data_IF_144769807806
#
_entry.id   IF_144769807806
#
_cell.length_a   1.000
_cell.length_b   1.000
_cell.length_c   1.000
_cell.angle_alpha   90.00
_cell.angle_beta   90.00
_cell.angle_gamma   90.00
#
_symmetry.space_group_name_H-M   'P 1'
#
loop_
_entity.id
_entity.type
_entity.pdbx_description
1 polymer ?
#
# COMPACT_ATOMS: atom_id res chain seq x y z
N UNK A 1 -17.41 108.52 -54.05
CA UNK A 1 -18.42 108.23 -55.48
C UNK A 1 -16.69 107.37 -56.67
N UNK A 2 -17.17 106.46 -56.84
CA UNK A 2 -16.29 105.73 -57.90
C UNK A 2 -14.80 105.04 -57.68
N UNK A 3 -14.60 103.40 -57.80
CA UNK A 3 -15.01 102.61 -58.42
C UNK A 3 -13.99 101.19 -58.05
N UNK A 4 -14.69 100.24 -58.48
CA UNK A 4 -13.59 98.89 -58.44
C UNK A 4 -12.55 98.81 -58.94
N UNK A 5 -11.73 97.76 -58.14
CA UNK A 5 -11.26 96.59 -58.53
C UNK A 5 -11.81 95.40 -58.91
N UNK A 6 -11.73 94.82 -59.97
CA UNK A 6 -12.30 93.61 -60.34
C UNK A 6 -11.10 92.89 -60.13
N UNK A 7 -11.58 91.31 -59.72
CA UNK A 7 -10.50 90.16 -59.93
C UNK A 7 -10.13 89.88 -61.52
N UNK A 8 -9.02 89.68 -61.62
CA UNK A 8 -9.08 89.36 -63.61
C UNK A 8 -9.04 87.37 -63.23
N UNK A 9 -10.09 87.01 -63.87
CA UNK A 9 -9.79 85.90 -64.71
C UNK A 9 -8.41 85.39 -64.92
N UNK A 10 -7.73 84.68 -64.35
CA UNK A 10 -6.32 84.00 -65.23
C UNK A 10 -6.75 82.46 -65.97
N UNK A 11 -7.85 82.24 -66.00
CA UNK A 11 -8.18 81.60 -67.15
C UNK A 11 -8.83 81.85 -68.31
N UNK A 12 -7.55 82.72 -69.04
CA UNK A 12 -8.25 82.89 -70.55
C UNK A 12 -7.40 81.82 -71.63
N UNK A 13 -8.07 80.71 -72.19
CA UNK A 13 -7.66 80.37 -72.86
C UNK A 13 -8.02 80.56 -74.46
N UNK A 14 -6.58 80.13 -75.33
CA UNK A 14 -7.05 80.52 -76.73
C UNK A 14 -7.70 79.19 -77.10
N UNK A 15 -8.68 79.50 -78.51
CA UNK A 15 -9.26 78.58 -79.01
C UNK A 15 -8.36 77.44 -79.22
N UNK A 16 -7.56 77.44 -79.88
CA UNK A 16 -6.69 76.19 -79.95
C UNK A 16 -6.28 75.36 -78.55
N UNK A 17 -5.99 75.96 -77.33
CA UNK A 17 -6.00 75.37 -75.81
C UNK A 17 -7.63 74.75 -75.45
N UNK A 18 -8.68 75.53 -75.77
CA UNK A 18 -9.60 75.10 -75.77
C UNK A 18 -9.83 73.64 -76.36
N UNK A 19 -9.70 73.75 -77.28
CA UNK A 19 -9.90 72.14 -78.61
C UNK A 19 -9.17 71.24 -77.70
N UNK A 20 -7.79 71.98 -77.63
CA UNK A 20 -6.91 70.54 -76.98
C UNK A 20 -7.26 69.96 -75.83
N UNK A 21 -7.99 70.61 -74.44
CA UNK A 21 -8.36 70.80 -73.21
C UNK A 21 -10.07 69.71 -73.74
N UNK A 22 -10.91 70.10 -74.63
CA UNK A 22 -12.02 69.10 -74.68
C UNK A 22 -11.41 67.98 -75.60
N UNK A 23 -10.45 67.70 -76.25
CA UNK A 23 -10.29 66.22 -76.57
C UNK A 23 -9.50 65.52 -75.15
N UNK A 24 -8.80 66.15 -74.69
CA UNK A 24 -8.26 65.50 -73.23
C UNK A 24 -9.54 65.05 -72.96
N UNK A 25 -10.67 65.85 -72.57
CA UNK A 25 -11.60 65.60 -71.93
C UNK A 25 -12.15 64.24 -72.38
N UNK A 26 -12.51 63.85 -73.58
CA UNK A 26 -13.22 63.31 -74.44
C UNK A 26 -12.14 62.04 -74.46
N UNK A 27 -10.89 61.95 -74.37
CA UNK A 27 -10.19 61.04 -74.58
C UNK A 27 -10.00 60.37 -72.89
N UNK A 28 -10.26 61.17 -72.01
CA UNK A 28 -10.64 60.64 -70.39
C UNK A 28 -11.71 59.73 -70.35
N UNK A 29 -12.89 60.67 -71.12
CA UNK A 29 -13.85 59.90 -71.06
C UNK A 29 -13.96 58.11 -71.72
N UNK A 30 -13.63 58.31 -72.64
CA UNK A 30 -13.52 57.33 -73.59
C UNK A 30 -12.83 56.18 -72.90
N UNK A 31 -11.75 56.28 -72.47
CA UNK A 31 -10.57 55.25 -71.58
C UNK A 31 -11.26 54.96 -70.74
N UNK A 32 -12.41 56.22 -69.59
CA UNK A 32 -13.43 55.39 -68.73
C UNK A 32 -13.95 54.91 -69.13
N UNK A 33 -14.97 55.17 -70.07
CA UNK A 33 -15.40 54.16 -70.44
C UNK A 33 -15.35 52.97 -71.01
N UNK A 34 -14.26 53.04 -71.79
CA UNK A 34 -13.70 51.16 -72.09
C UNK A 34 -13.21 51.05 -70.64
N UNK A 35 -12.64 50.89 -69.99
CA UNK A 35 -12.57 50.43 -68.47
C UNK A 35 -13.37 49.58 -67.86
N UNK A 36 -14.62 50.56 -67.81
CA UNK A 36 -16.05 50.11 -67.55
C UNK A 36 -16.61 48.98 -68.26
N UNK A 37 -16.63 49.07 -69.12
CA UNK A 37 -17.57 48.23 -70.56
C UNK A 37 -16.33 47.30 -70.82
N UNK A 38 -15.05 47.23 -70.48
CA UNK A 38 -14.02 45.85 -70.64
C UNK A 38 -13.88 45.17 -69.50
N UNK A 39 -13.72 46.15 -68.25
CA UNK A 39 -13.44 45.74 -67.21
C UNK A 39 -14.66 44.78 -66.39
N UNK A 40 -15.39 43.68 -67.05
CA UNK A 40 -16.34 42.93 -66.47
C UNK A 40 -15.21 42.45 -65.14
N UNK A 41 -15.69 43.21 -63.82
CA UNK A 41 -15.59 42.53 -63.03
C UNK A 41 -16.51 41.45 -62.49
N UNK A 42 -15.27 40.12 -62.83
CA UNK A 42 -15.77 39.29 -62.94
C UNK A 42 -15.46 38.98 -61.24
N UNK A 43 -17.16 39.14 -60.71
CA UNK A 43 -17.30 39.03 -58.74
C UNK A 43 -17.42 37.50 -59.06
N UNK A 44 -15.71 36.99 -58.47
CA UNK A 44 -15.53 35.63 -58.24
C UNK A 44 -16.34 35.47 -57.18
N UNK A 45 -17.78 34.96 -57.71
CA UNK A 45 -18.79 34.46 -56.89
C UNK A 45 -18.22 32.46 -56.29
N UNK A 46 -17.78 32.90 -55.67
CA UNK A 46 -17.00 31.44 -54.81
C UNK A 46 -18.26 30.58 -54.67
N UNK A 47 -18.81 29.63 -55.47
CA UNK A 47 -19.18 28.79 -55.76
C UNK A 47 -19.47 27.57 -54.24
N UNK A 48 -19.75 28.25 -52.76
CA UNK A 48 -19.86 27.44 -52.22
C UNK A 48 -20.77 26.30 -51.83
N UNK A 49 -21.65 26.11 -53.37
CA UNK A 49 -22.52 25.33 -53.07
C UNK A 49 -21.98 23.79 -53.97
N UNK A 50 -20.77 23.94 -55.00
CA UNK A 50 -19.90 22.98 -55.18
C UNK A 50 -19.68 21.76 -54.47
N UNK A 51 -19.73 20.66 -55.45
CA UNK A 51 -19.92 19.61 -54.71
C UNK A 51 -18.21 19.20 -53.84
N UNK A 52 -17.51 19.79 -54.31
CA UNK A 52 -16.35 19.77 -53.88
C UNK A 52 -15.59 20.69 -52.52
N UNK A 53 -16.47 21.97 -52.66
CA UNK A 53 -16.40 22.59 -51.31
C UNK A 53 -17.54 22.18 -50.11
N UNK A 54 -18.37 21.25 -51.03
CA UNK A 54 -19.17 20.50 -49.27
C UNK A 54 -18.37 19.22 -48.55
N UNK A 55 -17.71 18.31 -49.97
CA UNK A 55 -17.07 17.50 -49.51
C UNK A 55 -16.00 18.16 -48.21
N UNK A 56 -15.00 18.89 -48.91
CA UNK A 56 -14.21 19.87 -47.92
C UNK A 56 -14.88 20.31 -46.23
N UNK A 57 -15.82 20.81 -46.35
CA UNK A 57 -16.83 21.47 -45.23
C UNK A 57 -17.06 20.12 -44.33
N UNK A 58 -17.41 18.91 -44.97
CA UNK A 58 -18.21 17.73 -44.43
C UNK A 58 -16.75 17.11 -43.65
N UNK A 59 -15.38 17.24 -44.09
CA UNK A 59 -13.85 16.54 -43.44
C UNK A 59 -13.70 17.53 -42.37
N UNK A 60 -14.28 18.81 -42.54
CA UNK A 60 -13.65 19.78 -41.45
C UNK A 60 -14.57 19.64 -40.32
N UNK A 61 -15.82 19.22 -40.79
CA UNK A 61 -16.80 19.46 -39.45
C UNK A 61 -16.45 18.12 -38.57
N UNK A 62 -15.85 16.78 -39.29
CA UNK A 62 -15.80 15.58 -39.05
C UNK A 62 -14.36 16.12 -38.52
N UNK A 63 -13.43 16.55 -38.42
CA UNK A 63 -12.03 16.79 -38.02
C UNK A 63 -12.41 17.45 -36.61
N UNK A 64 -13.11 18.65 -37.10
CA UNK A 64 -13.77 19.23 -35.66
C UNK A 64 -14.25 18.77 -34.61
N UNK A 65 -15.70 17.58 -35.37
CA UNK A 65 -15.73 17.28 -33.82
C UNK A 65 -14.81 15.64 -33.79
N UNK A 66 -14.37 15.18 -34.33
CA UNK A 66 -12.78 14.33 -33.51
C UNK A 66 -11.93 15.11 -32.53
N UNK A 67 -11.43 16.15 -32.82
CA UNK A 67 -10.52 17.00 -32.20
C UNK A 67 -11.41 17.60 -31.01
N UNK A 68 -12.79 17.94 -30.94
CA UNK A 68 -13.70 18.01 -29.87
C UNK A 68 -13.48 17.07 -29.27
N UNK A 69 -14.22 15.35 -30.01
CA UNK A 69 -13.78 14.48 -28.37
C UNK A 69 -12.61 13.94 -28.00
N UNK A 70 -11.30 14.49 -28.81
CA UNK A 70 -9.99 14.06 -28.22
C UNK A 70 -9.53 15.26 -27.17
N UNK A 71 -10.19 16.62 -26.96
CA UNK A 71 -10.11 17.95 -25.77
C UNK A 71 -10.85 16.74 -25.06
N UNK A 72 -11.67 16.18 -24.90
CA UNK A 72 -12.20 15.91 -23.42
C UNK A 72 -11.69 15.35 -22.28
N UNK A 73 -11.67 16.14 -21.48
CA UNK A 73 -10.84 15.17 -20.19
C UNK A 73 -11.03 13.95 -19.82
N UNK A 74 -9.97 12.80 -20.15
CA UNK A 74 -10.30 10.95 -20.47
C UNK A 74 -9.82 11.18 -18.21
N UNK A 75 -10.94 10.38 -18.02
CA UNK A 75 -11.19 9.89 -16.27
C UNK A 75 -10.14 8.44 -16.39
N UNK A 76 -8.92 8.65 -15.45
CA UNK A 76 -8.01 7.83 -15.24
C UNK A 76 -8.68 7.02 -14.53
N UNK A 77 -8.43 5.23 -14.34
CA UNK A 77 -8.98 5.22 -12.70
C UNK A 77 -8.12 5.13 -11.74
N UNK A 78 -9.04 5.58 -10.76
CA UNK A 78 -8.63 5.81 -9.20
C UNK A 78 -9.09 4.94 -8.18
N UNK A 79 -8.55 5.06 -7.08
CA UNK A 79 -9.46 4.91 -5.65
C UNK A 79 -10.18 5.60 -5.41
N UNK A 80 -11.58 5.18 -4.40
CA UNK A 80 -12.26 6.57 -4.42
C UNK A 80 -12.28 7.30 -2.85
N UNK A 81 -11.50 6.02 -2.12
CA UNK A 81 -11.10 6.75 -0.67
C UNK A 81 -9.87 7.91 -0.85
N UNK A 82 -9.33 8.07 -1.72
CA UNK A 82 -8.12 8.88 -2.14
C UNK A 82 -8.32 10.05 -3.26
N UNK A 83 -9.87 10.25 -3.57
CA UNK A 83 -10.35 11.42 -4.20
C UNK A 83 -10.27 12.95 -3.29
N UNK A 84 -9.31 14.05 -3.81
CA UNK A 84 -9.72 15.44 -3.50
C UNK A 84 -10.89 15.94 -3.87
N UNK A 85 -10.82 17.65 -2.79
CA UNK A 85 -12.18 18.42 -3.24
C UNK A 85 -12.32 18.41 -5.14
N UNK A 86 -11.12 18.53 -5.02
CA UNK A 86 -11.05 18.98 -6.96
C UNK A 86 -11.53 17.76 -7.36
N UNK A 87 -10.75 16.50 -7.33
CA UNK A 87 -11.11 15.51 -8.51
C UNK A 87 -12.55 15.26 -8.00
N UNK A 88 -13.32 15.61 -7.20
CA UNK A 88 -14.99 14.92 -7.22
C UNK A 88 -15.65 16.12 -7.38
N UNK A 89 -14.85 17.70 -7.54
CA UNK A 89 -15.68 18.61 -8.25
C UNK A 89 -15.61 17.98 -10.31
N UNK A 90 -14.25 17.34 -10.38
CA UNK A 90 -14.27 16.88 -11.85
C UNK A 90 -14.97 16.06 -12.08
N UNK A 91 -15.47 15.52 -11.35
CA UNK A 91 -16.26 13.84 -11.43
C UNK A 91 -18.02 14.12 -11.63
N UNK A 92 -18.18 15.36 -10.77
CA UNK A 92 -19.70 16.18 -10.84
C UNK A 92 -20.01 15.72 -10.02
N UNK A 93 -19.10 15.40 -8.71
CA UNK A 93 -19.76 15.58 -7.34
C UNK A 93 -20.45 17.29 -6.38
N UNK A 94 -21.52 17.26 -5.91
CA UNK A 94 -21.21 18.11 -5.10
C UNK A 94 -20.65 18.45 -4.08
N UNK A 95 -20.46 19.64 -3.03
CA UNK A 95 -19.45 19.57 -2.25
C UNK A 95 -19.95 19.00 -0.71
N UNK A 96 -21.47 18.68 -0.82
CA UNK A 96 -22.00 18.13 0.37
C UNK A 96 -21.79 16.82 0.31
N UNK A 97 -21.78 15.80 -1.01
CA UNK A 97 -21.71 14.52 -1.45
C UNK A 97 -20.08 14.09 -1.21
N UNK A 98 -19.66 15.50 -1.46
CA UNK A 98 -17.27 14.25 -1.17
C UNK A 98 -17.54 14.93 0.89
N UNK A 99 -18.20 15.51 1.10
CA UNK A 99 -18.21 16.04 2.68
C UNK A 99 -18.68 14.57 3.44
N UNK A 100 -19.52 14.10 2.92
CA UNK A 100 -19.94 12.68 3.36
C UNK A 100 -18.86 11.77 3.46
N UNK A 101 -18.05 11.73 1.74
CA UNK A 101 -17.03 10.83 2.10
C UNK A 101 -15.89 11.26 3.02
N UNK A 102 -15.32 12.79 3.02
CA UNK A 102 -14.48 13.37 3.80
C UNK A 102 -14.74 12.84 5.46
N UNK A 103 -15.96 12.88 5.91
CA UNK A 103 -16.53 12.83 7.21
C UNK A 103 -16.26 11.31 7.45
N UNK A 104 -17.00 10.08 6.68
CA UNK A 104 -16.73 9.01 6.97
C UNK A 104 -15.57 8.12 6.97
N UNK A 105 -14.24 9.15 6.05
CA UNK A 105 -12.78 8.54 6.11
C UNK A 105 -12.40 8.98 6.92
N UNK A 106 -12.35 10.66 7.92
CA UNK A 106 -12.36 10.86 9.34
C UNK A 106 -12.64 10.21 10.32
N UNK A 107 -13.33 8.94 10.39
CA UNK A 107 -13.60 8.20 11.30
C UNK A 107 -13.19 6.54 11.34
N UNK A 108 -12.00 6.63 10.28
CA UNK A 108 -11.32 5.60 9.79
C UNK A 108 -12.17 4.25 9.15
N UNK A 109 -13.05 5.15 8.51
CA UNK A 109 -14.07 3.83 7.65
C UNK A 109 -14.20 3.93 6.28
N UNK A 110 -13.56 3.38 5.19
CA UNK A 110 -13.07 3.03 4.23
C UNK A 110 -14.49 2.51 3.11
N UNK A 111 -14.51 2.90 2.27
CA UNK A 111 -15.34 2.47 0.98
C UNK A 111 -14.76 1.64 0.55
N UNK A 112 -15.41 0.30 0.42
CA UNK A 112 -15.08 -0.88 0.01
C UNK A 112 -15.68 -1.65 -1.26
N UNK A 113 -16.91 -0.83 -2.33
CA UNK A 113 -17.60 -1.16 -2.91
C UNK A 113 -18.06 -0.03 -3.59
N UNK A 114 -18.83 -0.17 -4.74
CA UNK A 114 -19.78 1.11 -5.43
C UNK A 114 -20.60 1.02 -5.06
N UNK A 115 -21.52 0.37 -4.02
CA UNK A 115 -22.76 0.05 -3.13
C UNK A 115 -22.23 1.16 -2.06
N UNK A 116 -21.34 0.86 -1.57
CA UNK A 116 -20.57 1.09 -0.64
C UNK A 116 -20.77 2.77 -0.32
N UNK A 117 -19.90 3.38 -1.45
CA UNK A 117 -19.41 4.57 -2.13
C UNK A 117 -20.98 5.36 -2.44
N UNK A 118 -21.93 4.45 -2.97
CA UNK A 118 -22.94 5.32 -3.46
C UNK A 118 -23.73 6.09 -1.53
N UNK A 119 -23.86 4.69 -1.34
CA UNK A 119 -24.64 4.70 0.27
C UNK A 119 -24.04 5.96 0.91
N UNK A 120 -22.88 5.96 1.03
CA UNK A 120 -22.11 7.35 1.95
C UNK A 120 -22.11 8.64 1.60
N UNK A 121 -21.68 8.57 -0.22
CA UNK A 121 -21.72 10.29 -0.60
C UNK A 121 -22.95 10.17 -1.04
N UNK A 122 -24.16 9.39 -1.16
CA UNK A 122 -25.27 9.49 -1.91
C UNK A 122 -25.60 10.29 -3.07
N UNK A 123 -24.89 10.28 -3.54
CA UNK A 123 -24.61 10.75 -5.31
C UNK A 123 -26.19 9.60 -5.97
N UNK A 124 -26.21 10.41 -7.11
CA UNK A 124 -27.20 9.88 -7.97
C UNK A 124 -27.27 8.98 -8.73
N UNK A 125 -27.79 7.64 -9.34
CA UNK A 125 -27.32 6.65 -9.59
C UNK A 125 -26.83 7.09 -11.07
N UNK A 126 -27.11 7.86 -11.76
CA UNK A 126 -26.78 8.88 -12.99
C UNK A 126 -25.09 9.11 -12.99
N UNK A 127 -24.57 9.82 -11.79
CA UNK A 127 -23.32 10.08 -11.34
C UNK A 127 -23.00 8.57 -11.19
N UNK A 128 -23.41 7.95 -10.52
CA UNK A 128 -22.54 6.63 -10.00
C UNK A 128 -22.02 5.69 -11.33
N UNK A 129 -23.05 5.76 -12.16
CA UNK A 129 -23.16 5.12 -13.41
C UNK A 129 -22.04 5.67 -14.19
N UNK A 130 -21.71 6.60 -14.12
CA UNK A 130 -20.42 7.16 -14.85
C UNK A 130 -19.51 7.52 -14.65
N UNK A 131 -19.20 6.81 -12.93
CA UNK A 131 -17.54 7.17 -12.26
C UNK A 131 -17.44 5.67 -11.92
N UNK A 132 -18.34 5.21 -11.84
CA UNK A 132 -18.26 3.55 -10.64
C UNK A 132 -17.19 2.64 -11.91
N UNK A 133 -17.35 2.80 -13.75
CA UNK A 133 -16.12 2.26 -13.95
C UNK A 133 -14.67 2.10 -14.07
N UNK A 134 -14.56 3.24 -13.73
CA UNK A 134 -13.10 3.96 -13.11
C UNK A 134 -12.91 3.73 -11.33
N UNK A 135 -13.41 3.03 -10.83
CA UNK A 135 -13.15 2.88 -9.24
C UNK A 135 -12.10 1.76 -9.80
N UNK A 136 -11.17 1.45 -8.71
CA UNK A 136 -9.79 1.16 -8.46
C UNK A 136 -9.67 0.88 -6.81
N UNK A 137 -10.48 -0.60 -6.09
CA UNK A 137 -10.56 -1.25 -4.90
C UNK A 137 -9.12 -1.70 -5.19
N UNK A 138 -8.35 -2.06 -3.77
CA UNK A 138 -7.29 -2.90 -3.63
C UNK A 138 -7.74 -4.35 -3.77
N UNK A 139 -6.52 -5.41 -4.12
CA UNK A 139 -6.89 -6.29 -4.42
C UNK A 139 -7.52 -7.74 -3.07
N UNK A 140 -6.60 -7.06 -1.85
CA UNK A 140 -7.31 -7.52 -1.07
C UNK A 140 -9.23 -7.44 -0.52
N UNK A 141 -9.54 -6.78 -1.30
CA UNK A 141 -10.97 -6.05 -1.09
C UNK A 141 -12.39 -7.35 -2.36
N UNK A 142 -11.67 -6.85 -3.45
CA UNK A 142 -11.92 -7.35 -4.99
C UNK A 142 -11.58 -9.19 -4.86
N UNK A 143 -10.34 -9.55 -4.42
CA UNK A 143 -10.29 -11.11 -4.94
C UNK A 143 -9.28 -11.61 -3.13
N UNK A 144 -10.16 -11.11 -2.06
CA UNK A 144 -9.77 -11.38 -0.57
C UNK A 144 -8.91 -12.92 -1.05
N UNK A 145 -7.88 -13.14 -0.53
CA UNK A 145 -7.10 -14.17 -0.78
C UNK A 145 -7.96 -15.04 0.01
N UNK A 146 -8.21 -16.58 -0.36
CA UNK A 146 -8.96 -17.75 0.05
C UNK A 146 -7.98 -17.46 1.62
N UNK A 147 -9.14 -17.53 2.72
CA UNK A 147 -8.34 -17.53 3.60
C UNK A 147 -8.12 -18.94 4.03
N UNK A 148 -6.54 -19.51 4.46
CA UNK A 148 -6.60 -20.88 4.16
C UNK A 148 -7.14 -21.06 5.08
N UNK A 149 -8.46 -22.16 5.03
CA UNK A 149 -8.88 -22.69 6.35
C UNK A 149 -8.16 -23.31 7.15
N UNK A 150 -7.45 -22.49 8.45
CA UNK A 150 -6.72 -22.49 9.09
C UNK A 150 -7.71 -23.24 9.88
N UNK A 151 -8.87 -24.59 9.81
CA UNK A 151 -9.03 -25.18 10.07
C UNK A 151 -8.61 -25.39 11.99
N UNK A 152 -8.97 -24.26 12.74
CA UNK A 152 -8.57 -24.92 14.02
C UNK A 152 -9.23 -26.02 14.35
N UNK A 153 -9.17 -26.73 14.30
CA UNK A 153 -9.74 -28.65 14.46
C UNK A 153 -8.99 -28.04 16.17
N UNK A 154 -10.05 -27.95 16.91
CA UNK A 154 -9.34 -27.38 18.35
C UNK A 154 -8.89 -29.04 18.56
N UNK A 155 -7.20 -28.66 18.59
CA UNK A 155 -6.53 -29.63 18.85
C UNK A 155 -6.28 -30.04 20.37
N UNK A 156 -7.51 -30.55 20.94
CA UNK A 156 -7.97 -31.11 22.83
C UNK A 156 -7.42 -32.29 22.00
N UNK A 157 -5.89 -31.97 22.08
CA UNK A 157 -5.24 -34.07 22.13
C UNK A 157 -5.20 -33.57 23.65
N UNK A 158 -6.15 -34.63 23.76
CA UNK A 158 -5.85 -35.24 25.01
C UNK A 158 -4.59 -35.76 25.54
N UNK A 159 -4.26 -35.39 26.61
CA UNK A 159 -2.37 -35.88 27.26
C UNK A 159 -2.07 -37.24 26.61
N UNK A 160 -1.43 -37.74 25.61
CA UNK A 160 -1.23 -38.90 25.29
C UNK A 160 -0.43 -39.68 26.59
N UNK A 161 -0.62 -41.01 27.09
CA UNK A 161 -0.22 -41.69 28.24
C UNK A 161 1.31 -41.78 28.29
N UNK A 162 2.42 -41.43 28.67
CA UNK A 162 3.69 -41.73 29.19
C UNK A 162 4.08 -42.80 27.77
N UNK A 163 3.73 -44.15 28.15
CA UNK A 163 3.72 -45.19 27.06
C UNK A 163 3.51 -45.38 25.66
N UNK A 164 2.72 -43.95 25.04
CA UNK A 164 2.15 -43.60 23.59
C UNK A 164 3.08 -42.33 23.49
N UNK A 165 3.65 -41.69 24.42
CA UNK A 165 4.95 -41.11 24.06
C UNK A 165 5.90 -40.69 22.74
N UNK A 166 6.15 -40.44 21.75
CA UNK A 166 7.43 -40.39 21.49
C UNK A 166 8.73 -39.90 22.38
N UNK A 167 9.65 -41.00 22.17
CA UNK A 167 11.21 -40.17 22.65
C UNK A 167 11.60 -38.86 21.99
N UNK A 168 12.04 -38.04 23.06
CA UNK A 168 12.27 -36.64 22.19
C UNK A 168 13.68 -36.72 22.35
N UNK A 169 14.89 -37.90 22.89
CA UNK A 169 15.97 -37.91 22.46
C UNK A 169 16.26 -38.58 20.97
N UNK A 170 15.23 -38.77 20.42
CA UNK A 170 15.05 -39.75 19.23
C UNK A 170 14.06 -39.16 17.82
N UNK A 171 13.66 -37.82 18.54
CA UNK A 171 12.45 -37.11 17.55
C UNK A 171 13.29 -36.57 16.48
N UNK A 172 12.75 -36.88 15.11
CA UNK A 172 13.19 -36.30 13.84
C UNK A 172 12.63 -35.07 13.97
N UNK A 173 13.31 -34.01 13.26
CA UNK A 173 12.61 -32.95 12.40
C UNK A 173 11.59 -33.17 11.84
N UNK A 174 11.13 -34.07 11.30
CA UNK A 174 9.41 -34.41 10.20
C UNK A 174 8.47 -34.40 11.16
N UNK A 175 9.49 -35.41 12.35
CA UNK A 175 8.02 -35.76 13.37
C UNK A 175 8.14 -34.36 13.99
N UNK A 176 8.75 -33.74 14.74
CA UNK A 176 8.77 -32.46 15.58
C UNK A 176 7.56 -31.28 14.67
N UNK A 177 7.98 -31.60 13.28
CA UNK A 177 7.12 -30.30 12.46
C UNK A 177 5.63 -30.62 12.00
N UNK A 178 5.35 -31.79 12.66
CA UNK A 178 3.88 -32.42 12.63
C UNK A 178 2.93 -31.78 14.17
N UNK A 179 3.96 -30.93 15.11
CA UNK A 179 2.78 -30.12 15.99
C UNK A 179 3.04 -28.83 15.40
N UNK A 180 2.08 -28.16 15.83
CA UNK A 180 1.70 -26.58 15.77
C UNK A 180 2.07 -25.99 16.15
N UNK A 181 2.84 -24.84 15.30
CA UNK A 181 3.46 -24.06 16.23
C UNK A 181 4.92 -24.22 15.56
N UNK A 182 5.29 -25.46 15.25
CA UNK A 182 7.05 -25.86 14.96
C UNK A 182 7.12 -26.05 13.91
N UNK A 183 7.39 -25.34 12.89
CA UNK A 183 7.95 -24.97 11.65
C UNK A 183 9.86 -25.68 11.45
N UNK A 184 10.49 -25.18 10.30
CA UNK A 184 12.05 -25.90 9.80
C UNK A 184 12.97 -25.72 10.71
N UNK A 185 13.01 -23.89 11.27
CA UNK A 185 13.60 -23.29 12.09
C UNK A 185 13.35 -23.53 13.92
N UNK A 186 12.16 -23.78 13.92
CA UNK A 186 12.11 -24.37 15.68
C UNK A 186 12.58 -25.89 15.67
N UNK A 187 12.19 -26.64 14.52
CA UNK A 187 12.38 -28.16 14.77
C UNK A 187 14.03 -28.31 14.69
N UNK A 188 14.58 -27.35 14.02
CA UNK A 188 16.25 -27.72 13.83
C UNK A 188 16.76 -27.24 15.27
N UNK A 189 16.39 -26.03 15.97
CA UNK A 189 16.82 -26.08 16.98
C UNK A 189 16.75 -26.51 18.52
N UNK A 190 15.59 -27.35 18.09
CA UNK A 190 15.80 -27.93 19.27
C UNK A 190 16.49 -29.11 19.00
N UNK A 191 16.62 -29.83 17.80
CA UNK A 191 17.39 -31.08 17.44
C UNK A 191 19.26 -30.61 17.84
N UNK A 192 19.33 -29.25 17.39
CA UNK A 192 20.83 -28.46 17.82
C UNK A 192 21.09 -28.88 19.29
N UNK A 193 20.06 -28.34 19.84
CA UNK A 193 20.05 -27.98 21.23
C UNK A 193 20.08 -29.49 21.94
N UNK A 194 19.41 -30.13 21.47
CA UNK A 194 19.49 -31.86 21.89
C UNK A 194 21.21 -32.23 21.74
N UNK A 195 21.42 -32.18 20.34
CA UNK A 195 23.26 -32.27 20.45
C UNK A 195 23.95 -31.78 20.76
N UNK A 196 23.72 -30.47 21.54
CA UNK A 196 24.48 -29.65 22.32
C UNK A 196 24.85 -29.94 23.65
N UNK A 197 23.56 -30.56 23.91
CA UNK A 197 23.83 -31.25 25.58
C UNK A 197 23.89 -32.35 25.45
N UNK A 198 24.34 -33.39 24.46
CA UNK A 198 24.20 -34.58 24.03
C UNK A 198 23.08 -35.52 24.19
N UNK A 199 21.66 -35.18 24.17
CA UNK A 199 20.83 -36.14 24.74
C UNK A 199 19.94 -35.05 25.41
N UNK A 200 18.64 -34.73 25.75
CA UNK A 200 17.99 -34.51 27.24
C UNK A 200 17.90 -35.29 28.22
N UNK A 201 17.89 -34.63 29.08
CA UNK A 201 17.75 -35.74 30.44
C UNK A 201 16.39 -35.14 31.34
N UNK A 202 15.76 -34.48 30.79
CA UNK A 202 13.86 -34.06 31.03
C UNK A 202 13.34 -32.95 29.76
N UNK A 203 12.21 -33.53 29.99
CA UNK A 203 11.64 -32.45 29.42
C UNK A 203 11.69 -31.08 29.50
N UNK A 204 11.86 -30.62 30.76
CA UNK A 204 11.74 -29.30 31.70
C UNK A 204 13.00 -28.58 30.71
N UNK A 205 13.82 -29.09 30.00
CA UNK A 205 15.39 -28.47 29.11
C UNK A 205 14.52 -27.88 27.97
N UNK A 206 13.54 -28.00 27.30
CA UNK A 206 12.91 -27.53 26.21
C UNK A 206 12.77 -25.97 26.29
N UNK A 207 12.36 -25.25 27.84
CA UNK A 207 12.23 -24.01 28.33
C UNK A 207 13.45 -23.52 27.84
N UNK A 208 14.82 -24.18 27.45
CA UNK A 208 16.12 -23.61 27.30
C UNK A 208 16.53 -23.12 25.88
N UNK A 209 15.49 -23.78 24.64
CA UNK A 209 15.57 -23.87 23.64
C UNK A 209 14.79 -22.54 23.00
N UNK A 210 16.15 -21.44 22.49
CA UNK A 210 15.57 -19.96 22.22
C UNK A 210 14.35 -19.95 21.20
N UNK A 211 13.04 -19.35 21.23
CA UNK A 211 12.08 -19.27 20.76
C UNK A 211 10.66 -19.75 20.85
N UNK A 212 10.81 -21.26 21.41
CA UNK A 212 9.91 -21.88 21.75
C UNK A 212 9.24 -21.14 22.83
N UNK A 213 7.42 -21.02 22.57
CA UNK A 213 6.94 -20.71 23.93
C UNK A 213 6.51 -21.64 24.54
N UNK A 214 5.83 -20.96 25.85
CA UNK A 214 5.61 -22.30 26.67
C UNK A 214 4.22 -23.00 26.04
N UNK A 215 3.66 -22.01 25.17
CA UNK A 215 2.56 -23.17 24.52
C UNK A 215 2.60 -24.20 23.70
N UNK A 216 3.86 -23.99 22.94
CA UNK A 216 4.58 -24.82 21.86
C UNK A 216 5.04 -25.92 22.72
N UNK A 217 5.71 -25.57 24.06
CA UNK A 217 6.80 -27.00 25.14
C UNK A 217 5.02 -27.50 25.30
N UNK A 218 3.89 -26.71 25.95
CA UNK A 218 2.94 -28.37 26.30
C UNK A 218 2.06 -28.75 25.24
N UNK A 219 2.35 -28.27 23.57
CA UNK A 219 2.21 -29.21 22.75
C UNK A 219 3.16 -30.31 22.32
N UNK A 220 4.47 -29.49 22.63
CA UNK A 220 5.61 -30.83 22.17
C UNK A 220 4.94 -32.02 23.58
N UNK A 221 4.77 -31.90 24.92
CA UNK A 221 4.81 -32.41 26.17
C UNK A 221 3.75 -33.60 25.75
N UNK A 222 3.12 -33.13 24.99
CA UNK A 222 1.46 -34.36 25.20
C UNK A 222 2.00 -35.65 23.74
N UNK A 223 3.43 -35.08 22.91
CA UNK A 223 3.17 -36.25 21.74
C UNK A 223 4.59 -36.64 22.03
N UNK A 224 5.52 -36.11 22.87
CA UNK A 224 6.56 -36.52 23.23
C UNK A 224 7.08 -36.15 24.58
N UNK A 225 7.98 -37.04 25.54
CA UNK A 225 8.60 -37.13 26.41
C UNK A 225 10.07 -37.99 26.08
N UNK A 226 11.05 -37.36 27.35
CA UNK A 226 12.33 -37.80 27.00
C UNK A 226 12.16 -39.86 28.03
N UNK A 227 12.48 -40.32 27.18
CA UNK A 227 12.35 -42.23 27.19
C UNK A 227 13.72 -42.52 27.65
N UNK A 228 14.27 -42.11 27.43
CA UNK A 228 16.05 -42.11 27.57
C UNK A 228 16.94 -41.02 28.14
N UNK A 229 16.48 -40.33 29.26
CA UNK A 229 17.45 -39.42 30.19
C UNK A 229 19.01 -39.88 29.99
N UNK A 230 19.50 -38.85 29.75
CA UNK A 230 21.12 -38.75 30.05
C UNK A 230 21.36 -38.37 31.13
N UNK A 231 22.50 -39.12 32.10
CA UNK A 231 22.61 -39.16 33.50
C UNK A 231 22.94 -37.60 33.47
N UNK A 232 22.79 -36.97 34.45
CA UNK A 232 22.86 -35.66 34.83
C UNK A 232 23.70 -35.31 35.72
N UNK A 233 25.17 -34.46 35.91
CA UNK A 233 25.75 -34.36 37.64
C UNK A 233 24.90 -33.17 37.94
N UNK A 234 24.70 -33.29 39.15
CA UNK A 234 23.96 -32.29 39.76
C UNK A 234 24.61 -31.42 40.72
N UNK A 235 24.54 -30.12 40.88
CA UNK A 235 25.43 -29.19 41.78
C UNK A 235 24.90 -28.94 43.33
N UNK A 236 25.64 -29.11 44.23
CA UNK A 236 25.11 -28.98 45.42
C UNK A 236 25.27 -26.98 45.76
N UNK A 237 23.89 -26.53 45.92
CA UNK A 237 23.39 -25.10 45.33
C UNK A 237 24.23 -24.44 47.05
N UNK A 238 24.11 -25.57 47.57
CA UNK A 238 24.82 -24.51 49.49
C UNK A 238 26.74 -24.03 49.21
N UNK A 239 27.48 -24.80 48.66
CA UNK A 239 29.43 -25.38 48.01
C UNK A 239 29.58 -25.22 46.98
N UNK A 240 28.62 -24.95 46.05
CA UNK A 240 28.82 -24.45 44.59
C UNK A 240 29.78 -23.06 44.61
N UNK A 241 30.67 -22.76 43.92
CA UNK A 241 31.03 -21.49 43.40
C UNK A 241 30.52 -21.26 41.81
N UNK A 242 30.36 -19.47 42.16
CA UNK A 242 29.16 -19.37 41.04
C UNK A 242 30.08 -19.11 39.20
N UNK A 243 30.76 -20.07 39.48
CA UNK A 243 31.68 -20.30 38.52
C UNK A 243 31.12 -21.84 37.82
N UNK A 244 30.79 -22.63 39.14
CA UNK A 244 30.15 -23.77 39.19
C UNK A 244 28.65 -24.00 38.55
N UNK A 245 27.96 -23.08 39.06
CA UNK A 245 26.46 -22.83 38.70
C UNK A 245 26.66 -22.35 36.97
N UNK A 246 27.16 -21.23 36.69
CA UNK A 246 27.68 -21.33 35.49
C UNK A 246 27.38 -22.01 34.39
N UNK A 247 28.36 -23.35 34.84
CA UNK A 247 28.36 -24.80 33.84
C UNK A 247 26.78 -25.18 33.75
N UNK A 248 25.93 -24.33 34.22
CA UNK A 248 24.57 -25.48 33.78
C UNK A 248 23.93 -24.19 32.43
N UNK A 249 23.27 -25.39 31.73
CA UNK A 249 23.16 -25.16 30.03
C UNK A 249 22.26 -23.50 30.32
N UNK A 250 22.42 -22.51 29.44
CA UNK A 250 21.36 -21.77 29.34
C UNK A 250 21.18 -20.75 30.78
N UNK A 251 22.29 -20.84 31.65
CA UNK A 251 22.70 -19.65 32.96
C UNK A 251 23.41 -18.90 32.82
N UNK A 252 23.67 -17.41 32.85
CA UNK A 252 24.49 -16.56 32.08
C UNK A 252 25.51 -16.42 33.68
N UNK A 253 26.56 -16.19 33.40
CA UNK A 253 27.70 -15.90 34.78
C UNK A 253 26.86 -14.83 35.46
N UNK A 254 25.92 -13.82 35.54
CA UNK A 254 25.56 -12.86 36.13
C UNK A 254 24.70 -13.24 37.16
N UNK A 255 23.87 -14.81 36.55
CA UNK A 255 22.71 -15.28 36.99
C UNK A 255 23.03 -16.05 38.09
N UNK A 256 24.07 -16.87 37.76
CA UNK A 256 24.91 -17.69 38.44
C UNK A 256 25.59 -17.40 39.54
N UNK A 257 26.54 -15.47 39.61
CA UNK A 257 26.76 -15.02 40.36
C UNK A 257 25.53 -14.47 41.39
N UNK A 258 24.71 -14.51 40.93
CA UNK A 258 23.35 -13.83 41.88
C UNK A 258 22.56 -14.61 42.64
N UNK A 259 22.73 -15.76 42.26
CA UNK A 259 22.22 -17.45 42.78
C UNK A 259 23.16 -17.35 44.21
N UNK A 260 24.77 -17.46 43.64
CA UNK A 260 25.37 -17.70 44.72
C UNK A 260 25.70 -16.99 45.89
N UNK A 261 25.30 -15.58 45.17
CA UNK A 261 25.18 -14.37 46.68
C UNK A 261 23.93 -14.55 47.18
N UNK A 262 22.67 -14.84 46.74
CA UNK A 262 21.96 -15.32 47.53
C UNK A 262 22.26 -16.25 48.69
N UNK A 263 22.38 -17.39 48.00
CA UNK A 263 23.04 -18.60 49.11
C UNK A 263 23.76 -18.31 50.00
N UNK A 264 25.01 -17.30 50.10
CA UNK A 264 25.54 -16.80 50.67
C UNK A 264 25.30 -16.10 51.52
N UNK A 265 24.59 -15.31 51.64
CA UNK A 265 23.70 -13.85 52.69
C UNK A 265 23.19 -14.32 53.64
N UNK A 266 22.33 -15.91 53.45
CA UNK A 266 21.60 -16.65 54.02
C UNK A 266 22.20 -17.59 54.78
N UNK A 267 23.64 -17.77 54.65
CA UNK A 267 24.18 -18.74 55.34
C UNK A 267 23.81 -20.45 54.49
N UNK A 268 23.27 -20.39 53.18
CA UNK A 268 22.89 -21.44 52.81
C UNK A 268 20.96 -21.46 52.52
N UNK A 269 20.72 -22.19 51.77
CA UNK A 269 19.22 -22.52 51.93
C UNK A 269 18.45 -23.43 51.87
N UNK A 270 17.52 -23.65 52.64
CA UNK A 270 16.86 -25.23 52.77
C UNK A 270 16.14 -25.24 52.07
N UNK A 271 15.14 -24.69 50.80
CA UNK A 271 14.57 -25.41 49.91
C UNK A 271 15.22 -24.67 48.00
N UNK A 272 14.97 -25.25 47.13
CA UNK A 272 15.51 -24.44 46.19
C UNK A 272 14.35 -23.63 45.64
N UNK A 273 13.24 -23.63 46.25
CA UNK A 273 12.06 -22.84 45.82
C UNK A 273 12.20 -21.40 46.38
N UNK A 274 13.08 -21.14 47.39
CA UNK A 274 13.98 -19.91 48.04
C UNK A 274 14.47 -19.32 46.45
N UNK A 275 15.01 -19.73 45.61
CA UNK A 275 15.58 -18.80 44.73
C UNK A 275 14.60 -18.42 43.97
N UNK A 276 13.52 -18.37 43.68
CA UNK A 276 12.02 -17.72 42.87
C UNK A 276 12.26 -16.35 43.59
N UNK A 277 13.09 -15.81 44.84
CA UNK A 277 13.09 -14.83 45.64
C UNK A 277 14.00 -13.83 44.54
N UNK A 278 15.03 -14.38 43.55
CA UNK A 278 16.01 -13.28 42.59
C UNK A 278 15.45 -13.07 41.83
N UNK A 279 15.79 -11.36 41.75
CA UNK A 279 15.47 -10.58 40.83
C UNK A 279 15.70 -11.33 39.32
N UNK A 280 15.31 -11.39 38.57
CA UNK A 280 16.05 -11.95 36.89
C UNK A 280 15.78 -13.30 36.39
N UNK A 281 15.47 -13.86 37.94
CA UNK A 281 15.36 -15.59 37.56
C UNK A 281 13.37 -16.25 36.92
N UNK A 282 13.46 -15.84 36.22
CA UNK A 282 12.45 -16.45 35.10
C UNK A 282 11.91 -18.14 35.88
N UNK A 283 10.11 -18.10 35.94
CA UNK A 283 9.40 -19.38 36.11
C UNK A 283 10.57 -20.70 35.15
N UNK A 284 10.88 -19.88 33.75
CA UNK A 284 11.51 -21.20 32.59
C UNK A 284 13.18 -21.38 33.20
N UNK A 285 13.75 -20.72 33.60
CA UNK A 285 15.29 -20.57 34.17
C UNK A 285 14.86 -21.87 35.37
N UNK A 286 14.14 -21.03 36.22
CA UNK A 286 14.04 -21.74 37.47
C UNK A 286 13.74 -23.50 37.66
N UNK A 287 12.82 -23.52 36.42
CA UNK A 287 12.17 -25.04 36.51
C UNK A 287 13.79 -25.32 35.87
N UNK A 288 14.58 -25.09 35.33
CA UNK A 288 15.90 -25.60 34.58
C UNK A 288 17.02 -25.63 35.63
N UNK A 289 16.81 -25.22 36.46
CA UNK A 289 18.16 -24.77 37.42
C UNK A 289 17.66 -25.66 38.75
N UNK A 290 16.70 -26.38 38.53
CA UNK A 290 15.60 -27.27 39.56
C UNK A 290 16.24 -28.62 39.54
N UNK A 291 16.32 -28.91 37.99
CA UNK A 291 16.88 -29.77 37.37
C UNK A 291 18.55 -30.23 37.85
N UNK A 292 19.29 -28.74 37.74
CA UNK A 292 20.99 -29.39 37.89
C UNK A 292 21.49 -29.48 39.25
N UNK A 293 20.55 -28.57 39.93
CA UNK A 293 20.82 -28.24 41.69
C UNK A 293 20.38 -29.47 43.10
N UNK A 294 20.83 -29.44 43.72
CA UNK A 294 20.72 -30.35 44.88
C UNK A 294 21.32 -29.22 46.53
N UNK A 295 20.39 -29.80 46.91
CA UNK A 295 20.87 -29.14 48.70
C UNK A 295 20.93 -30.70 48.89
N UNK A 296 22.17 -31.00 49.93
CA UNK A 296 22.42 -32.01 50.92
C UNK A 296 21.64 -31.94 52.23
N UNK A 297 20.82 -32.78 52.50
CA UNK A 297 20.10 -32.88 53.97
C UNK A 297 21.23 -32.59 55.33
#
# INVERSE_FOLDING_TARGET
MKLSKTTRSHFVFNRSQRNGILLLVTINFLLLGWYYFFTSSTEVIFDSTSSEIMQLQKQHDSLAKVASEEKQPKIYPFNPNFISDYKAYTLGMSPREYDRLKAFRAEDKWVNSIEDFKRVTQISDSLSNKISPFFKFPDWITHPKPKRAYTAKAFISEEKPFSKKQDLNVATSQELKKIYGIGEALSARIINYRAKLGGFSSDAQLHSVYGLSPEVIGRIEKEFTVKTPKKLSRINVNTASASDIATIPGISFELAKEIWEFCKLREGISSISELQKIEGLTQSKFILIQLYLFIEE
#
